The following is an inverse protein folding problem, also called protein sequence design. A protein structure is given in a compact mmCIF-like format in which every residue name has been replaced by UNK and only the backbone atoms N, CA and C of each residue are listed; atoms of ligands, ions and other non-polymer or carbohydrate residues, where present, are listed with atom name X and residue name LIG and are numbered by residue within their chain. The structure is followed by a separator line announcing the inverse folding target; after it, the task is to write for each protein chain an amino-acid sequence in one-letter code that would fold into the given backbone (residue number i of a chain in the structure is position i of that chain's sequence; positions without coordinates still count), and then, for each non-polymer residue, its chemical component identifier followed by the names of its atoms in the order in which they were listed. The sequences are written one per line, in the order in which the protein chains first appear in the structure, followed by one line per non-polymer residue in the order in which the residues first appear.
data_IF_902629053979
#
_entry.id   IF_902629053979
#
_cell.length_a   1.000
_cell.length_b   1.000
_cell.length_c   1.000
_cell.angle_alpha   90.00
_cell.angle_beta   90.00
_cell.angle_gamma   90.00
#
_symmetry.space_group_name_H-M   'P 1'
#
loop_
_entity.id
_entity.type
_entity.pdbx_description
1 polymer ?
#
# COMPACT_ATOMS: atom_id res chain seq x y z
N UNK A 1 -18.45 36.43 -43.51
CA UNK A 1 -17.12 35.46 -42.14
C UNK A 1 -18.22 34.89 -41.36
N UNK A 2 -18.75 35.51 -40.31
CA UNK A 2 -19.58 35.55 -39.21
C UNK A 2 -20.45 34.07 -39.21
N UNK A 3 -21.02 34.53 -40.48
CA UNK A 3 -22.74 33.60 -40.69
C UNK A 3 -22.04 32.18 -41.20
N UNK A 4 -20.91 32.31 -41.72
CA UNK A 4 -20.73 30.66 -42.33
C UNK A 4 -19.83 29.69 -41.83
N UNK A 5 -19.38 30.42 -40.53
CA UNK A 5 -18.60 29.94 -39.08
C UNK A 5 -19.86 29.17 -38.28
N UNK A 6 -20.90 30.26 -38.25
CA UNK A 6 -22.12 29.40 -37.46
C UNK A 6 -22.71 28.10 -38.11
N UNK A 7 -22.64 28.04 -39.40
CA UNK A 7 -23.25 27.19 -40.45
C UNK A 7 -22.81 26.23 -39.97
N UNK A 8 -21.40 26.19 -40.60
CA UNK A 8 -20.18 24.86 -40.17
C UNK A 8 -20.50 24.54 -38.97
N UNK A 9 -20.82 25.19 -37.71
CA UNK A 9 -20.44 24.79 -36.06
C UNK A 9 -21.94 23.79 -35.98
N UNK A 10 -22.89 23.59 -36.84
CA UNK A 10 -24.53 23.51 -36.19
C UNK A 10 -24.00 22.18 -37.19
N UNK A 11 -23.38 22.16 -38.78
CA UNK A 11 -23.70 20.77 -38.74
C UNK A 11 -22.56 19.80 -38.79
N UNK A 12 -21.72 20.52 -37.75
CA UNK A 12 -20.22 19.48 -37.52
C UNK A 12 -21.26 19.27 -35.87
N UNK A 13 -22.04 19.85 -35.23
CA UNK A 13 -22.44 19.21 -33.89
C UNK A 13 -23.71 18.40 -34.57
N UNK A 14 -24.18 18.37 -35.59
CA UNK A 14 -25.27 17.51 -35.96
C UNK A 14 -24.49 16.00 -36.50
N UNK A 15 -23.50 16.05 -36.99
CA UNK A 15 -23.00 15.27 -37.46
C UNK A 15 -22.25 14.52 -36.17
N UNK A 16 -21.89 14.59 -35.14
CA UNK A 16 -21.24 14.37 -34.06
C UNK A 16 -22.30 13.34 -33.02
N UNK A 17 -23.44 13.87 -33.15
CA UNK A 17 -25.02 13.61 -32.52
C UNK A 17 -25.62 12.58 -33.25
N UNK A 18 -25.49 12.64 -34.40
CA UNK A 18 -25.68 11.47 -35.16
C UNK A 18 -24.32 10.19 -35.50
N UNK A 19 -23.23 10.69 -35.17
CA UNK A 19 -21.87 9.33 -34.95
C UNK A 19 -22.72 9.19 -33.11
N UNK A 20 -22.51 9.40 -32.51
CA UNK A 20 -22.90 9.43 -31.10
C UNK A 20 -24.46 8.27 -30.94
N UNK A 21 -25.68 8.54 -31.96
CA UNK A 21 -26.79 7.82 -31.51
C UNK A 21 -26.66 6.34 -32.69
N UNK A 22 -25.37 6.50 -33.55
CA UNK A 22 -25.04 4.90 -33.89
C UNK A 22 -24.12 4.35 -33.36
N UNK A 23 -23.23 4.91 -32.23
CA UNK A 23 -22.34 4.18 -31.73
C UNK A 23 -22.94 3.33 -29.92
N UNK A 24 -24.44 3.55 -29.92
CA UNK A 24 -24.82 2.73 -28.82
C UNK A 24 -24.69 1.47 -29.12
N UNK A 25 -24.00 0.95 -27.93
CA UNK A 25 -23.67 -0.74 -28.09
C UNK A 25 -25.48 -1.43 -28.05
N UNK A 26 -25.67 -1.95 -28.71
CA UNK A 26 -26.98 -2.79 -28.71
C UNK A 26 -27.07 -3.81 -27.67
N UNK A 27 -27.56 -3.55 -26.42
CA UNK A 27 -27.68 -4.54 -25.09
C UNK A 27 -28.91 -5.69 -25.58
N UNK A 28 -28.13 -6.28 -26.27
CA UNK A 28 -28.46 -8.18 -26.77
C UNK A 28 -28.86 -8.87 -25.96
N UNK A 29 -29.86 -9.05 -25.36
CA UNK A 29 -30.66 -10.21 -24.42
C UNK A 29 -31.20 -11.26 -25.30
N UNK A 30 -29.87 -12.16 -25.60
CA UNK A 30 -30.14 -13.91 -25.99
C UNK A 30 -29.59 -15.01 -25.42
N UNK A 31 -31.09 -15.38 -24.92
CA UNK A 31 -31.34 -16.78 -24.59
C UNK A 31 -30.73 -17.50 -25.60
N UNK A 32 -30.44 -18.27 -26.63
CA UNK A 32 -30.81 -19.80 -27.03
C UNK A 32 -29.66 -20.74 -26.56
N UNK A 33 -30.24 -21.99 -26.77
CA UNK A 33 -29.33 -23.20 -26.69
C UNK A 33 -28.24 -23.59 -28.04
N UNK A 34 -27.92 -24.87 -27.97
CA UNK A 34 -27.27 -25.61 -28.79
C UNK A 34 -25.76 -24.91 -29.41
N UNK A 35 -24.92 -25.98 -29.45
CA UNK A 35 -24.63 -27.57 -29.43
C UNK A 35 -23.44 -27.96 -29.52
N UNK A 36 -22.83 -28.36 -28.23
CA UNK A 36 -21.34 -29.42 -28.20
C UNK A 36 -21.45 -30.44 -28.80
N UNK A 37 -20.61 -30.68 -29.85
CA UNK A 37 -20.53 -32.19 -30.92
C UNK A 37 -18.77 -32.59 -29.86
N UNK A 38 -19.36 -33.56 -29.20
CA UNK A 38 -18.07 -34.48 -29.16
C UNK A 38 -17.47 -35.70 -30.15
N UNK A 39 -16.38 -35.42 -29.90
CA UNK A 39 -15.80 -36.87 -30.24
C UNK A 39 -15.67 -37.79 -29.71
N UNK A 40 -16.13 -38.79 -30.14
CA UNK A 40 -16.24 -40.75 -30.22
C UNK A 40 -14.25 -40.68 -29.86
N UNK A 41 -13.70 -41.52 -28.59
CA UNK A 41 -14.24 -42.75 -28.20
C UNK A 41 -13.67 -42.40 -26.83
N UNK A 42 -13.36 -43.77 -26.26
CA UNK A 42 -14.18 -44.57 -25.48
C UNK A 42 -14.37 -45.31 -24.38
N UNK A 43 -15.32 -45.96 -23.88
CA UNK A 43 -15.42 -46.73 -23.02
C UNK A 43 -14.95 -47.40 -21.85
N UNK A 44 -14.86 -47.13 -20.06
CA UNK A 44 -15.89 -47.40 -19.73
C UNK A 44 -15.86 -47.57 -17.97
N UNK A 45 -16.88 -47.57 -17.51
CA UNK A 45 -18.49 -48.06 -17.57
C UNK A 45 -19.02 -46.80 -15.84
N UNK A 46 -20.26 -47.48 -16.10
CA UNK A 46 -20.78 -46.51 -15.42
C UNK A 46 -22.51 -47.19 -14.70
N UNK A 47 -22.56 -47.74 -13.37
CA UNK A 47 -23.62 -48.43 -12.78
C UNK A 47 -23.00 -47.82 -11.32
N UNK A 48 -23.86 -47.33 -10.06
CA UNK A 48 -25.51 -47.65 -10.08
C UNK A 48 -25.92 -46.74 -9.16
N UNK A 49 -27.74 -46.73 -9.81
CA UNK A 49 -28.87 -45.91 -9.26
C UNK A 49 -29.08 -44.76 -8.01
N UNK A 50 -29.66 -43.61 -8.48
CA UNK A 50 -30.34 -42.55 -7.87
C UNK A 50 -31.04 -43.33 -6.43
N UNK A 51 -31.08 -42.78 -5.15
CA UNK A 51 -32.35 -41.91 -4.86
C UNK A 51 -32.27 -42.58 -2.76
N UNK A 52 -32.77 -41.50 -2.50
CA UNK A 52 -33.56 -41.53 -1.14
C UNK A 52 -32.65 -40.84 0.40
N UNK A 53 -33.36 -39.98 0.76
CA UNK A 53 -33.17 -39.01 1.75
C UNK A 53 -32.39 -39.82 3.19
N UNK A 54 -31.53 -38.85 3.98
CA UNK A 54 -31.55 -39.01 5.04
C UNK A 54 -30.32 -37.64 5.19
N UNK A 55 -30.21 -37.07 6.56
CA UNK A 55 -28.79 -35.93 7.23
C UNK A 55 -27.77 -37.11 7.37
N UNK A 56 -27.00 -37.04 6.24
CA UNK A 56 -25.13 -37.19 6.86
C UNK A 56 -24.59 -35.46 7.04
N UNK A 57 -23.86 -35.75 7.30
CA UNK A 57 -22.85 -34.27 7.79
C UNK A 57 -21.99 -34.65 6.20
N UNK A 58 -22.15 -33.69 5.77
CA UNK A 58 -20.94 -33.30 4.21
C UNK A 58 -19.82 -33.89 4.86
N UNK A 59 -18.76 -34.49 4.66
CA UNK A 59 -17.32 -34.96 4.58
C UNK A 59 -16.72 -33.53 3.46
N UNK A 60 -16.00 -33.15 4.67
CA UNK A 60 -15.23 -31.90 4.04
C UNK A 60 -13.78 -32.69 3.90
N UNK A 61 -13.93 -32.57 1.88
CA UNK A 61 -12.65 -33.28 1.48
C UNK A 61 -11.66 -32.15 2.06
N UNK A 62 -10.53 -32.40 3.14
CA UNK A 62 -9.43 -31.86 3.18
C UNK A 62 -8.31 -31.37 2.46
N UNK A 63 -8.36 -30.93 1.74
CA UNK A 63 -7.42 -30.25 0.71
C UNK A 63 -6.05 -30.34 1.45
N UNK A 64 -6.00 -29.51 2.37
CA UNK A 64 -4.24 -29.31 3.44
C UNK A 64 -4.90 -29.97 5.03
N UNK A 65 -3.79 -30.64 6.20
CA UNK A 65 -3.49 -30.90 6.76
C UNK A 65 -4.08 -30.42 8.04
N UNK A 66 -4.17 -28.84 7.28
CA UNK A 66 -4.76 -28.01 8.15
C UNK A 66 -5.68 -27.26 8.32
N UNK A 67 -6.96 -27.78 9.29
CA UNK A 67 -8.18 -27.20 9.07
C UNK A 67 -8.55 -25.62 8.88
N UNK A 68 -7.20 -24.51 9.26
CA UNK A 68 -7.46 -23.25 9.29
C UNK A 68 -6.93 -22.76 8.04
N UNK A 69 -6.50 -23.47 6.95
CA UNK A 69 -6.03 -23.25 5.36
C UNK A 69 -7.18 -23.52 4.43
N UNK A 70 -7.66 -24.72 4.66
CA UNK A 70 -8.46 -25.53 4.06
C UNK A 70 -9.90 -24.22 3.40
N UNK A 71 -10.18 -23.70 3.73
CA UNK A 71 -10.99 -22.63 3.34
C UNK A 71 -10.82 -21.34 2.00
N UNK A 72 -9.37 -21.41 2.57
CA UNK A 72 -8.36 -20.59 1.73
C UNK A 72 -7.85 -20.95 0.73
N UNK A 73 -7.76 -22.38 0.77
CA UNK A 73 -8.13 -23.94 -0.70
C UNK A 73 -8.81 -23.42 -1.60
N UNK A 74 -9.78 -23.59 -1.10
CA UNK A 74 -11.66 -23.62 -1.68
C UNK A 74 -11.92 -22.41 -2.31
N UNK A 75 -10.76 -21.42 -1.89
CA UNK A 75 -11.29 -20.24 -2.93
C UNK A 75 -9.99 -20.00 -3.81
N UNK A 76 -9.54 -20.53 -3.82
CA UNK A 76 -8.10 -20.58 -4.66
C UNK A 76 -7.65 -21.29 -5.53
N UNK A 77 -8.07 -22.49 -5.31
CA UNK A 77 -7.59 -23.88 -5.89
C UNK A 77 -8.25 -23.92 -7.12
N UNK A 78 -9.63 -23.22 -7.20
CA UNK A 78 -9.89 -23.41 -9.14
C UNK A 78 -9.28 -22.29 -10.21
N UNK A 79 -8.33 -21.59 -9.28
CA UNK A 79 -7.03 -20.51 -10.12
C UNK A 79 -5.53 -21.22 -9.73
N UNK A 80 -5.36 -22.08 -9.34
CA UNK A 80 -3.94 -21.86 -9.63
C UNK A 80 -3.63 -23.63 -9.93
N UNK A 81 -2.66 -24.30 -10.29
CA UNK A 81 -1.34 -22.81 -10.37
C UNK A 81 -1.35 -22.17 -11.66
N UNK A 82 -1.47 -20.77 -11.30
CA UNK A 82 -1.22 -20.03 -12.14
C UNK A 82 0.29 -19.07 -12.33
N UNK A 83 0.97 -18.84 -13.53
CA UNK A 83 2.18 -18.54 -13.86
C UNK A 83 2.12 -17.34 -14.83
N UNK A 84 2.83 -16.37 -14.65
CA UNK A 84 3.06 -15.03 -15.91
C UNK A 84 4.68 -14.58 -15.83
N UNK A 85 4.68 -13.51 -16.45
CA UNK A 85 6.29 -13.31 -16.19
C UNK A 85 6.81 -12.56 -15.08
N UNK A 86 5.52 -12.06 -14.25
CA UNK A 86 6.52 -11.68 -13.19
C UNK A 86 6.08 -12.90 -11.72
N UNK A 87 5.00 -13.59 -11.56
CA UNK A 87 5.28 -14.43 -10.60
C UNK A 87 4.45 -16.12 -10.91
N UNK A 88 4.54 -16.94 -10.34
CA UNK A 88 4.26 -18.03 -10.17
C UNK A 88 3.33 -18.39 -8.55
N UNK A 89 2.24 -18.88 -9.09
CA UNK A 89 1.47 -19.32 -8.01
C UNK A 89 1.23 -20.94 -7.74
N UNK A 90 1.34 -21.76 -6.83
CA UNK A 90 1.14 -22.92 -6.67
C UNK A 90 0.75 -23.47 -5.38
N UNK A 91 -0.01 -24.51 -5.40
CA UNK A 91 0.02 -25.60 -4.24
C UNK A 91 0.96 -26.50 -3.93
N UNK A 92 1.60 -26.47 -2.34
CA UNK A 92 2.43 -27.85 -2.52
C UNK A 92 2.21 -28.66 -1.43
N UNK A 93 2.19 -29.97 -1.71
CA UNK A 93 2.05 -30.77 -0.72
C UNK A 93 3.34 -30.68 0.41
N UNK A 94 4.40 -30.50 0.04
CA UNK A 94 5.61 -30.52 0.39
C UNK A 94 5.66 -29.51 2.17
N UNK A 95 5.50 -28.70 1.91
CA UNK A 95 4.86 -27.55 3.01
C UNK A 95 3.29 -27.39 3.84
N UNK A 96 2.56 -27.87 2.76
CA UNK A 96 0.63 -27.50 3.04
C UNK A 96 0.42 -26.42 2.62
N UNK A 97 0.81 -25.79 1.88
CA UNK A 97 1.07 -24.31 1.62
C UNK A 97 0.93 -24.00 0.32
N UNK A 98 -0.06 -22.42 -0.10
CA UNK A 98 0.09 -22.05 -1.12
C UNK A 98 1.44 -21.12 -1.53
N UNK A 99 2.39 -21.38 -2.61
CA UNK A 99 3.67 -21.14 -2.42
C UNK A 99 3.47 -20.09 -3.49
N UNK A 100 3.82 -19.21 -3.31
CA UNK A 100 4.36 -17.70 -4.13
C UNK A 100 5.77 -17.29 -4.54
N UNK A 101 5.90 -17.84 -5.77
CA UNK A 101 7.72 -17.61 -6.65
C UNK A 101 7.57 -16.36 -7.43
N UNK A 102 8.38 -15.47 -6.47
CA UNK A 102 8.87 -14.05 -7.71
C UNK A 102 9.98 -14.35 -8.59
N UNK A 103 9.79 -13.80 -9.76
CA UNK A 103 10.70 -13.75 -11.24
C UNK A 103 10.78 -12.55 -11.62
N UNK A 104 9.89 -11.29 -10.96
CA UNK A 104 10.10 -10.28 -10.96
C UNK A 104 9.97 -8.91 -10.03
N UNK A 105 10.92 -7.74 -9.89
CA UNK A 105 10.24 -6.71 -9.07
C UNK A 105 8.82 -6.29 -8.42
N UNK A 106 8.44 -6.84 -9.97
CA UNK A 106 6.97 -6.68 -10.26
C UNK A 106 5.85 -7.55 -9.45
N UNK A 107 6.51 -8.90 -9.21
CA UNK A 107 5.57 -9.80 -8.61
C UNK A 107 4.64 -9.65 -7.92
N UNK A 108 4.93 -9.00 -6.56
CA UNK A 108 4.27 -7.68 -6.12
C UNK A 108 3.20 -7.54 -6.07
N UNK A 109 2.87 -6.20 -7.08
CA UNK A 109 2.14 -5.84 -7.62
C UNK A 109 1.09 -6.49 -8.38
N UNK A 110 1.61 -7.78 -8.85
CA UNK A 110 1.16 -8.71 -10.11
C UNK A 110 0.29 -9.59 -9.17
N UNK A 111 0.75 -10.27 -8.57
CA UNK A 111 -0.10 -11.01 -7.43
C UNK A 111 -1.12 -10.57 -6.89
N UNK A 112 -1.04 -8.86 -6.70
CA UNK A 112 -2.11 -7.72 -5.99
C UNK A 112 -3.37 -7.90 -7.11
N UNK A 113 -3.10 -7.35 -8.51
CA UNK A 113 -3.62 -6.98 -9.71
C UNK A 113 -4.51 -8.63 -9.74
N UNK A 114 -3.85 -9.88 -9.79
CA UNK A 114 -4.84 -11.05 -10.31
C UNK A 114 -5.25 -11.75 -9.14
N UNK A 115 -5.12 -11.30 -7.78
CA UNK A 115 -6.82 -11.81 -6.24
C UNK A 115 -7.77 -10.79 -6.71
N UNK A 116 -7.11 -9.41 -7.12
CA UNK A 116 -8.34 -8.49 -7.50
C UNK A 116 -9.37 -8.67 -8.83
N UNK A 117 -8.54 -9.13 -9.88
CA UNK A 117 -9.19 -9.52 -11.04
C UNK A 117 -9.98 -10.86 -11.13
N UNK A 118 -9.73 -12.14 -9.75
CA UNK A 118 -10.44 -13.40 -9.43
C UNK A 118 -11.61 -13.21 -8.51
N UNK A 119 -11.57 -11.82 -8.03
CA UNK A 119 -12.68 -11.63 -7.02
C UNK A 119 -12.71 -12.44 -5.62
N UNK A 120 -11.38 -12.75 -5.59
CA UNK A 120 -10.56 -12.88 -4.42
C UNK A 120 -10.49 -12.38 -3.54
N UNK A 121 -11.90 -12.35 -2.21
CA UNK A 121 -12.16 -11.67 -0.99
C UNK A 121 -11.71 -12.15 0.26
N UNK A 122 -12.00 -11.80 1.04
CA UNK A 122 -11.12 -11.15 2.38
C UNK A 122 -10.92 -12.14 2.73
N UNK A 123 -11.81 -13.43 2.88
CA UNK A 123 -11.85 -15.13 3.80
C UNK A 123 -10.82 -15.85 3.31
N UNK A 124 -9.61 -15.52 2.87
CA UNK A 124 -8.28 -16.24 2.43
C UNK A 124 -7.31 -15.95 3.53
N UNK A 125 -7.39 -17.27 4.40
CA UNK A 125 -5.98 -16.91 5.71
C UNK A 125 -4.44 -17.00 4.93
N UNK A 126 -4.19 -16.50 5.45
CA UNK A 126 -2.39 -15.29 5.33
C UNK A 126 -1.67 -16.42 5.43
N UNK A 127 -1.57 -17.08 6.36
CA UNK A 127 -0.96 -18.10 7.13
C UNK A 127 -1.04 -19.13 5.89
N UNK A 128 -2.03 -19.72 4.86
CA UNK A 128 -1.76 -20.69 4.31
C UNK A 128 -0.83 -20.10 2.55
N UNK A 129 -0.32 -19.03 2.76
CA UNK A 129 0.67 -19.08 1.77
C UNK A 129 2.42 -18.24 2.48
N UNK A 130 3.42 -19.14 1.72
CA UNK A 130 4.78 -18.89 2.01
C UNK A 130 5.47 -18.22 0.84
N UNK A 131 6.54 -17.00 0.45
CA UNK A 131 7.07 -17.08 -0.30
C UNK A 131 7.92 -17.71 -0.42
N UNK A 132 8.36 -18.20 -1.72
CA UNK A 132 9.52 -18.84 -2.04
C UNK A 132 10.43 -17.98 -3.17
N UNK A 133 11.90 -17.91 -2.38
CA UNK A 133 13.23 -16.97 -2.42
C UNK A 133 13.83 -17.91 -3.69
N UNK A 134 13.43 -17.89 -5.00
CA UNK A 134 14.26 -18.29 -6.03
C UNK A 134 15.93 -18.45 -6.17
N UNK A 135 16.68 -17.63 -5.32
CA UNK A 135 18.10 -17.74 -5.12
C UNK A 135 18.63 -18.97 -3.75
N UNK A 136 17.49 -18.93 -3.07
CA UNK A 136 17.99 -20.12 -2.01
C UNK A 136 16.92 -21.14 -1.79
N UNK A 137 15.93 -21.04 -2.83
CA UNK A 137 15.15 -22.28 -2.55
C UNK A 137 14.69 -22.38 -1.33
N UNK A 138 14.56 -21.73 -0.15
CA UNK A 138 13.75 -21.51 0.99
C UNK A 138 12.32 -20.44 0.58
N UNK A 139 11.51 -21.11 2.25
CA UNK A 139 10.19 -20.40 2.40
C UNK A 139 10.33 -19.97 3.43
N UNK A 140 9.22 -18.69 3.35
CA UNK A 140 9.48 -17.66 4.47
C UNK A 140 7.70 -17.81 4.34
N UNK A 141 7.62 -17.54 5.85
CA UNK A 141 6.37 -17.33 6.14
C UNK A 141 5.68 -15.93 6.93
N UNK A 142 4.72 -15.36 6.51
CA UNK A 142 5.17 -13.84 6.47
C UNK A 142 4.53 -13.74 8.25
N UNK A 143 4.75 -12.68 9.18
CA UNK A 143 4.45 -12.56 10.52
C UNK A 143 4.50 -10.96 10.81
N UNK A 144 3.55 -10.41 11.79
CA UNK A 144 2.66 -10.85 12.76
C UNK A 144 1.06 -10.72 12.02
N UNK A 145 0.09 -11.78 12.88
CA UNK A 145 -1.16 -12.30 12.30
C UNK A 145 -2.12 -10.79 11.68
N UNK A 146 -2.70 -11.34 10.93
CA UNK A 146 -3.03 -10.49 9.50
C UNK A 146 -4.41 -10.49 9.08
N UNK A 147 -4.94 -9.18 8.44
CA UNK A 147 -5.73 -8.41 7.64
C UNK A 147 -5.56 -8.68 6.21
N UNK A 148 -6.76 -9.25 5.96
CA UNK A 148 -6.42 -10.88 4.49
C UNK A 148 -5.93 -9.77 3.40
N UNK A 149 -6.77 -9.07 3.06
CA UNK A 149 -6.54 -8.50 1.25
C UNK A 149 -5.25 -7.35 1.96
N UNK A 150 -5.38 -6.51 2.53
CA UNK A 150 -4.46 -5.64 2.75
C UNK A 150 -2.80 -5.88 2.72
N UNK A 151 -2.95 -6.68 3.80
CA UNK A 151 -1.44 -7.08 4.25
C UNK A 151 -0.70 -7.90 3.55
N UNK A 152 -1.54 -8.65 3.01
CA UNK A 152 -0.73 -9.74 1.56
C UNK A 152 -0.10 -8.63 0.96
N UNK A 153 -0.13 -7.07 0.09
CA UNK A 153 -0.09 -6.45 -0.62
C UNK A 153 1.83 -5.56 0.48
N UNK A 154 1.50 -5.45 1.78
CA UNK A 154 2.32 -5.09 2.19
C UNK A 154 3.56 -6.33 3.03
N UNK A 155 3.09 -7.65 2.67
CA UNK A 155 4.41 -8.46 2.38
C UNK A 155 5.16 -8.38 1.25
N UNK A 156 4.31 -8.42 0.25
CA UNK A 156 4.68 -8.23 -0.99
C UNK A 156 6.22 -7.18 -1.43
N UNK A 157 5.54 -6.00 -0.83
CA UNK A 157 6.36 -4.46 -1.30
C UNK A 157 7.51 -4.41 -0.14
N UNK A 158 7.72 -5.24 0.40
CA UNK A 158 9.16 -5.48 1.16
C UNK A 158 9.79 -6.38 1.02
N UNK A 159 9.82 -7.59 0.17
CA UNK A 159 10.70 -8.18 -0.27
C UNK A 159 11.18 -8.16 -1.35
N UNK A 160 11.29 -7.17 -2.04
CA UNK A 160 11.61 -6.19 -3.54
C UNK A 160 12.91 -5.50 -3.24
N UNK A 161 13.15 -5.12 -1.99
CA UNK A 161 14.90 -5.12 -1.17
C UNK A 161 15.76 -6.28 -0.64
N UNK A 162 16.52 -6.13 -1.60
CA UNK A 162 17.50 -7.38 -1.76
C UNK A 162 17.98 -7.03 0.07
N UNK A 163 18.25 -8.09 0.61
CA UNK A 163 18.93 -8.30 2.20
C UNK A 163 20.40 -9.02 1.34
N UNK A 164 21.31 -7.83 1.37
CA UNK A 164 22.56 -8.62 1.26
C UNK A 164 22.79 -8.91 2.56
N UNK A 165 22.59 -9.98 3.08
CA UNK A 165 23.43 -10.76 4.23
C UNK A 165 25.20 -10.12 3.95
N UNK A 166 25.70 -9.71 4.53
CA UNK A 166 27.33 -9.94 4.93
C UNK A 166 28.13 -10.17 6.48
N UNK A 167 27.74 -11.50 6.84
CA UNK A 167 28.98 -11.90 7.72
C UNK A 167 30.12 -10.87 7.67
N UNK A 168 30.99 -10.59 8.76
CA UNK A 168 32.08 -10.02 8.96
C UNK A 168 32.12 -9.83 10.01
N UNK A 169 32.74 -10.65 11.63
CA UNK A 169 33.04 -10.21 12.76
C UNK A 169 34.25 -9.44 12.49
N UNK A 170 34.30 -8.50 13.26
CA UNK A 170 35.68 -7.94 14.31
C UNK A 170 35.20 -7.45 15.47
N UNK A 171 35.86 -8.02 16.44
CA UNK A 171 35.38 -7.90 17.88
C UNK A 171 37.01 -7.35 18.26
N UNK A 172 36.94 -5.79 18.72
CA UNK A 172 37.85 -5.26 19.34
C UNK A 172 37.20 -3.76 20.72
N UNK A 173 37.99 -3.45 21.55
CA UNK A 173 37.58 -2.57 22.69
C UNK A 173 37.62 -1.21 22.45
N UNK A 174 36.93 -0.34 23.48
CA UNK A 174 36.89 0.87 22.80
C UNK A 174 37.93 1.65 23.48
N UNK A 175 38.42 3.05 22.93
CA UNK A 175 39.21 4.28 23.00
C UNK A 175 38.28 6.07 23.45
N UNK A 176 38.36 6.10 24.35
CA UNK A 176 38.11 7.55 24.94
C UNK A 176 37.92 8.49 24.07
N UNK A 177 36.85 9.55 24.66
CA UNK A 177 36.49 11.02 24.13
C UNK A 177 37.31 11.96 23.86
N UNK A 178 37.49 13.41 23.25
CA UNK A 178 37.96 14.37 23.46
C UNK A 178 36.45 15.40 23.72
N UNK A 179 36.09 15.76 24.36
CA UNK A 179 35.66 17.00 24.77
C UNK A 179 35.77 18.54 23.85
N UNK A 180 34.86 18.69 23.10
CA UNK A 180 34.74 20.13 22.75
C UNK A 180 33.29 20.94 23.27
N UNK A 181 33.66 21.57 24.51
CA UNK A 181 32.37 22.41 24.54
C UNK A 181 32.45 23.76 23.49
N UNK A 182 31.55 24.16 22.91
CA UNK A 182 30.90 25.43 22.39
C UNK A 182 29.58 25.95 22.79
N UNK A 183 29.66 27.08 24.14
CA UNK A 183 28.10 27.44 24.32
C UNK A 183 27.37 28.36 23.40
N UNK A 184 26.02 28.28 23.33
CA UNK A 184 25.20 29.19 23.25
C UNK A 184 25.40 30.07 22.40
N UNK A 185 24.05 29.75 21.42
CA UNK A 185 23.14 31.22 20.83
C UNK A 185 21.83 30.29 20.60
N UNK A 186 21.15 30.80 21.12
CA UNK A 186 19.34 30.51 20.97
C UNK A 186 18.94 31.67 20.06
N UNK A 187 18.77 30.69 18.59
CA UNK A 187 18.07 31.17 17.86
C UNK A 187 16.56 31.11 17.06
N UNK A 188 15.30 31.54 18.16
CA UNK A 188 14.12 32.33 17.54
C UNK A 188 13.68 31.13 16.82
N UNK A 189 12.46 30.54 17.01
CA UNK A 189 11.36 30.22 16.09
C UNK A 189 10.50 31.52 15.24
N UNK A 190 10.92 31.93 14.37
CA UNK A 190 10.10 32.63 13.44
C UNK A 190 8.83 32.24 13.53
N UNK A 191 8.07 32.72 14.31
CA UNK A 191 6.39 32.58 13.31
C UNK A 191 5.89 33.70 12.23
N UNK A 192 5.57 32.86 11.70
CA UNK A 192 5.34 33.80 9.81
C UNK A 192 4.03 33.06 10.12
N UNK A 193 3.56 34.03 10.12
CA UNK A 193 2.18 34.37 9.92
C UNK A 193 1.00 34.13 8.50
N UNK A 194 0.53 33.21 8.24
CA UNK A 194 0.47 33.75 6.97
C UNK A 194 -1.42 33.38 7.03
N UNK A 195 -2.47 33.87 6.57
CA UNK A 195 -3.94 34.21 7.01
C UNK A 195 -4.71 32.92 6.07
N UNK A 196 -4.94 31.57 7.06
CA UNK A 196 -5.61 30.98 6.35
C UNK A 196 -5.79 29.48 7.40
N UNK A 197 -6.42 28.55 8.46
CA UNK A 197 -6.64 28.15 9.14
C UNK A 197 -5.68 28.25 10.30
N UNK A 198 -6.29 27.98 11.66
CA UNK A 198 -6.12 28.34 12.94
C UNK A 198 -5.41 27.10 13.76
N UNK A 199 -4.90 26.44 12.89
CA UNK A 199 -4.17 25.17 13.67
C UNK A 199 -3.08 25.00 12.93
N UNK A 200 -2.04 25.64 13.72
CA UNK A 200 -0.82 24.85 13.76
C UNK A 200 -0.70 23.41 14.09
N UNK A 201 -0.32 22.53 13.09
CA UNK A 201 -0.10 21.19 13.42
C UNK A 201 1.51 20.99 14.15
N UNK A 202 1.38 19.79 14.61
CA UNK A 202 3.15 19.67 15.11
C UNK A 202 3.79 19.21 14.37
N UNK A 203 4.97 19.64 13.90
CA UNK A 203 6.43 18.98 12.97
C UNK A 203 7.12 18.83 13.62
N UNK A 204 7.81 17.52 12.84
CA UNK A 204 9.34 16.86 13.37
C UNK A 204 9.87 16.26 12.25
N UNK A 205 10.90 17.32 12.07
CA UNK A 205 11.76 16.74 11.02
C UNK A 205 12.29 14.97 11.08
N UNK A 206 12.39 14.02 10.67
CA UNK A 206 13.01 12.91 10.36
C UNK A 206 14.83 13.16 10.66
N UNK A 207 15.27 13.68 9.86
CA UNK A 207 16.28 14.04 9.75
C UNK A 207 17.06 15.73 10.63
N UNK A 208 18.40 16.57 11.12
CA UNK A 208 17.85 17.45 11.69
C UNK A 208 17.99 18.03 13.15
N UNK A 209 16.77 16.79 13.67
CA UNK A 209 16.39 16.79 14.86
C UNK A 209 16.84 16.00 16.05
N UNK A 210 16.31 16.35 17.76
CA UNK A 210 16.46 14.96 18.81
C UNK A 210 16.06 14.17 18.15
N UNK A 211 15.23 13.54 17.05
CA UNK A 211 15.14 12.15 17.29
C UNK A 211 15.81 11.67 15.81
N UNK A 212 16.74 12.33 15.20
CA UNK A 212 17.50 11.93 13.84
C UNK A 212 18.12 10.57 14.09
N UNK A 213 19.24 10.27 15.33
CA UNK A 213 20.09 9.67 15.51
C UNK A 213 19.20 8.25 16.63
N UNK A 214 17.82 8.06 16.89
CA UNK A 214 17.09 7.17 17.38
C UNK A 214 17.44 5.79 16.75
N UNK A 215 17.76 4.64 17.11
CA UNK A 215 17.87 3.55 16.44
C UNK A 215 16.49 2.76 16.24
N UNK A 216 16.49 2.42 15.00
CA UNK A 216 15.45 1.36 14.05
C UNK A 216 16.35 0.04 14.37
N UNK A 217 16.04 -0.64 13.83
CA UNK A 217 16.48 -1.74 13.20
C UNK A 217 17.71 -2.32 12.34
N UNK A 218 18.74 -3.01 12.54
CA UNK A 218 19.35 -3.26 11.44
C UNK A 218 20.91 -2.08 11.39
N UNK A 219 20.87 -1.70 12.16
CA UNK A 219 21.68 -0.30 12.66
C UNK A 219 21.31 0.76 11.73
N UNK A 220 20.13 0.85 11.30
CA UNK A 220 19.41 1.92 11.15
C UNK A 220 19.09 3.12 11.90
N UNK A 221 19.09 4.35 11.53
CA UNK A 221 18.04 5.42 12.28
C UNK A 221 17.23 5.95 11.83
N UNK A 222 16.38 6.84 12.77
CA UNK A 222 14.94 7.50 12.13
C UNK A 222 15.83 8.56 11.08
N UNK A 223 16.80 9.14 11.20
CA UNK A 223 16.98 9.69 9.80
C UNK A 223 17.72 9.21 8.22
N UNK A 224 17.92 8.04 8.55
CA UNK A 224 17.65 6.68 7.29
C UNK A 224 16.43 6.53 7.11
N UNK A 225 15.56 5.99 7.90
CA UNK A 225 14.29 5.04 7.10
C UNK A 225 12.93 5.65 8.30
N UNK A 226 13.30 6.21 9.79
CA UNK A 226 12.03 6.78 10.21
C UNK A 226 10.61 7.58 9.37
N UNK A 227 10.71 7.90 8.57
CA UNK A 227 9.59 8.17 7.74
C UNK A 227 8.12 8.37 7.75
N UNK A 228 7.96 6.95 8.19
CA UNK A 228 6.67 6.25 8.64
C UNK A 228 6.01 6.56 9.89
N UNK A 229 6.64 6.51 10.75
CA UNK A 229 7.07 6.87 12.57
C UNK A 229 7.04 8.21 12.91
N UNK A 230 7.69 8.87 12.05
CA UNK A 230 7.76 10.43 12.35
C UNK A 230 6.52 11.05 11.70
N UNK A 231 5.80 10.74 10.63
CA UNK A 231 4.64 11.15 9.99
C UNK A 231 3.36 10.71 10.91
N UNK A 232 3.39 9.64 11.35
CA UNK A 232 2.38 9.06 12.59
C UNK A 232 2.73 9.85 13.83
N UNK A 233 3.52 10.36 14.19
CA UNK A 233 4.20 11.09 15.24
C UNK A 233 3.57 13.01 15.14
N UNK A 234 4.11 12.95 13.82
CA UNK A 234 3.36 14.58 13.28
C UNK A 234 1.42 14.35 13.72
N UNK A 235 1.09 13.52 13.06
CA UNK A 235 -0.75 13.41 13.28
C UNK A 235 -0.98 13.15 14.53
N UNK A 236 -0.54 12.02 15.48
CA UNK A 236 -0.92 11.98 16.86
C UNK A 236 -0.36 12.95 17.37
N UNK A 237 0.79 14.00 17.66
CA UNK A 237 1.01 14.99 18.75
C UNK A 237 -0.12 15.78 17.84
N UNK A 238 -0.72 16.33 16.35
CA UNK A 238 -1.71 17.51 16.23
C UNK A 238 -2.71 17.19 16.48
N UNK A 239 -3.68 15.83 16.78
CA UNK A 239 -4.92 15.09 16.50
C UNK A 239 -5.10 14.94 18.52
N UNK A 240 -4.34 14.13 18.89
CA UNK A 240 -4.40 13.46 20.33
C UNK A 240 -3.71 14.50 21.17
N UNK A 241 -2.10 14.11 21.42
CA UNK A 241 -1.52 14.55 22.61
C UNK A 241 0.22 15.08 22.02
N UNK A 242 0.55 16.10 22.71
CA UNK A 242 1.76 16.67 22.27
C UNK A 242 2.59 15.50 22.63
N UNK A 243 2.40 14.23 23.74
CA UNK A 243 3.52 13.56 23.82
C UNK A 243 3.93 12.18 22.79
N UNK A 244 3.22 12.32 21.86
CA UNK A 244 3.26 11.27 20.81
C UNK A 244 4.34 11.66 19.74
N UNK A 245 5.56 11.81 20.46
CA UNK A 245 7.11 12.58 19.49
C UNK A 245 7.33 10.88 19.01
N UNK A 246 8.33 11.55 18.24
CA UNK A 246 8.74 10.06 16.91
C UNK A 246 9.16 8.78 17.80
N UNK A 247 9.79 9.48 19.21
CA UNK A 247 10.81 8.20 20.23
C UNK A 247 9.42 7.50 20.64
N UNK A 248 8.11 8.06 21.08
CA UNK A 248 6.74 7.29 21.54
C UNK A 248 6.21 6.49 20.67
N UNK A 249 6.10 7.18 19.44
CA UNK A 249 6.01 5.92 18.02
C UNK A 249 6.69 4.42 17.65
N UNK A 250 7.66 5.09 17.82
CA UNK A 250 8.71 4.16 17.71
C UNK A 250 8.52 3.09 18.38
N UNK A 251 8.48 3.60 19.99
CA UNK A 251 8.02 2.39 20.63
C UNK A 251 6.95 1.54 20.45
N UNK A 252 5.97 2.35 20.19
CA UNK A 252 4.45 1.98 20.06
C UNK A 252 4.49 0.75 18.58
N UNK A 253 5.22 0.81 17.61
CA UNK A 253 5.90 -0.01 16.57
C UNK A 253 6.47 -1.03 17.49
N UNK A 254 7.47 -1.31 17.88
CA UNK A 254 8.40 -2.34 18.40
C UNK A 254 7.04 -3.03 19.56
N UNK A 255 6.42 -2.43 20.35
CA UNK A 255 5.18 -3.10 21.69
C UNK A 255 4.36 -3.60 20.57
N UNK A 256 3.89 -3.10 19.53
CA UNK A 256 3.23 -4.09 18.51
C UNK A 256 3.68 -5.44 17.22
N UNK A 257 4.85 -5.43 17.55
CA UNK A 257 5.79 -6.37 17.01
C UNK A 257 5.62 -6.14 15.25
N UNK A 258 5.03 -4.15 14.86
CA UNK A 258 4.84 -4.05 13.48
C UNK A 258 6.46 -3.69 13.20
N UNK A 259 6.68 -3.53 11.55
CA UNK A 259 8.01 -3.38 10.63
C UNK A 259 8.72 -2.21 11.21
N UNK A 260 9.83 -2.45 11.61
CA UNK A 260 10.80 -0.81 11.68
C UNK A 260 12.20 -1.73 10.80
N UNK A 261 12.49 -1.60 10.16
CA UNK A 261 14.06 -2.56 9.32
C UNK A 261 14.62 -0.67 7.82
N UNK A 262 15.79 -1.26 7.90
CA UNK A 262 16.77 -0.58 7.15
C UNK A 262 15.81 -0.38 5.55
N UNK A 263 14.77 -0.71 5.51
CA UNK A 263 14.41 -0.23 4.28
C UNK A 263 12.81 0.77 4.40
N UNK A 264 12.33 0.85 5.85
CA UNK A 264 11.42 2.06 6.12
C UNK A 264 10.34 1.33 6.86
N UNK A 265 8.94 1.04 6.91
CA UNK A 265 8.12 1.04 8.11
C UNK A 265 6.65 0.80 7.07
N UNK A 266 6.18 -0.40 7.29
CA UNK A 266 4.74 -0.74 6.17
C UNK A 266 3.33 0.70 6.57
N UNK A 267 2.67 0.63 5.26
CA UNK A 267 1.57 1.66 5.33
C UNK A 267 0.52 0.81 6.66
N UNK A 268 0.55 -0.24 6.26
CA UNK A 268 -0.84 -0.67 7.39
C UNK A 268 -0.32 -0.44 9.08
N UNK A 269 0.89 -0.84 9.30
CA UNK A 269 1.57 -0.62 10.46
C UNK A 269 1.53 1.02 10.99
N UNK A 270 1.63 1.80 10.20
CA UNK A 270 1.02 3.16 10.15
C UNK A 270 -0.25 3.50 10.53
N UNK A 271 -1.35 3.00 9.89
CA UNK A 271 -2.23 3.16 9.96
C UNK A 271 -2.87 2.35 11.06
N UNK A 272 -2.86 1.24 11.77
CA UNK A 272 -3.24 0.55 12.28
C UNK A 272 -2.62 1.10 13.62
N UNK A 273 -1.82 1.86 13.59
CA UNK A 273 -1.12 2.78 15.26
C UNK A 273 -2.00 3.53 15.40
N UNK A 274 -2.15 4.42 14.19
CA UNK A 274 -3.50 5.61 14.23
C UNK A 274 -4.86 5.23 14.82
N UNK A 275 -5.19 4.41 14.05
CA UNK A 275 -6.52 3.53 14.48
C UNK A 275 -6.30 3.38 16.17
N UNK A 276 -5.56 2.68 16.50
CA UNK A 276 -5.24 1.89 18.07
C UNK A 276 -5.21 3.19 18.93
N UNK A 277 -4.63 4.68 18.50
CA UNK A 277 -4.55 5.40 19.01
C UNK A 277 -6.06 6.37 19.16
N UNK A 278 -7.10 5.87 18.56
CA UNK A 278 -8.40 6.61 18.34
C UNK A 278 -8.71 7.03 17.38
N UNK A 279 -8.04 7.37 16.71
CA UNK A 279 -8.21 8.00 15.08
C UNK A 279 -9.33 7.38 14.00
N UNK A 280 -9.73 7.98 13.14
CA UNK A 280 -10.56 7.34 11.99
C UNK A 280 -9.85 7.55 11.07
N UNK A 281 -9.46 6.81 10.38
CA UNK A 281 -8.83 6.33 8.73
C UNK A 281 -10.08 6.07 8.01
N UNK A 282 -9.47 6.77 6.61
CA UNK A 282 -10.26 5.92 5.20
C UNK A 282 -9.80 4.53 4.62
N UNK A 283 -10.45 3.79 3.81
CA UNK A 283 -9.72 3.01 3.18
C UNK A 283 -8.69 3.56 2.38
N UNK A 284 -8.04 2.75 1.59
CA UNK A 284 -6.71 2.83 0.69
C UNK A 284 -6.92 3.56 -0.58
N UNK A 285 -6.39 4.67 -1.09
CA UNK A 285 -6.33 5.01 -2.09
C UNK A 285 -5.04 4.30 -2.66
N UNK A 286 -5.00 3.78 -3.97
CA UNK A 286 -3.80 3.09 -4.67
C UNK A 286 -3.95 3.66 -5.70
N UNK A 287 -2.29 4.02 -6.27
CA UNK A 287 -1.97 4.52 -7.45
C UNK A 287 -1.24 3.60 -8.41
N UNK A 288 -0.52 3.80 -9.01
CA UNK A 288 0.00 3.74 -9.94
C UNK A 288 0.72 4.26 -10.57
N UNK A 289 1.50 5.23 -9.93
CA UNK A 289 3.29 6.52 -9.62
C UNK A 289 2.28 7.71 -10.14
N UNK A 290 0.99 7.64 -9.31
CA UNK A 290 0.81 9.24 -10.40
C UNK A 290 1.06 10.30 -9.64
N UNK A 291 0.61 11.38 -10.85
CA UNK A 291 1.05 12.33 -9.98
C UNK A 291 0.02 13.70 -9.26
N UNK A 292 0.88 14.32 -8.28
CA UNK A 292 0.04 15.73 -7.85
C UNK A 292 -0.94 16.25 -8.08
N UNK A 293 -1.77 16.35 -9.49
CA UNK A 293 -2.95 17.17 -10.47
C UNK A 293 -3.60 16.44 -9.97
N UNK A 294 -3.50 14.64 -10.49
CA UNK A 294 -4.37 13.59 -10.47
C UNK A 294 -5.17 13.41 -9.34
N UNK A 295 -4.17 13.23 -8.37
CA UNK A 295 -4.39 12.77 -6.79
C UNK A 295 -4.97 13.91 -6.15
N UNK A 296 -4.81 15.38 -6.55
CA UNK A 296 -5.46 16.29 -5.68
C UNK A 296 -6.73 16.11 -6.02
N UNK A 297 -7.76 15.85 -7.39
CA UNK A 297 -8.76 15.57 -7.56
C UNK A 297 -9.89 14.51 -6.92
N UNK A 298 -9.23 13.11 -6.76
CA UNK A 298 -9.33 12.37 -6.21
C UNK A 298 -9.79 12.58 -4.46
N UNK A 299 -8.55 13.43 -3.93
CA UNK A 299 -8.65 13.44 -2.28
C UNK A 299 -9.66 14.46 -2.32
N UNK A 300 -10.00 15.27 -3.12
CA UNK A 300 -10.66 17.03 -2.89
C UNK A 300 -12.21 16.50 -2.20
N UNK A 301 -12.61 15.39 -2.12
CA UNK A 301 -13.78 15.13 -1.84
C UNK A 301 -13.94 14.72 -0.23
N UNK A 302 -13.04 14.17 -0.19
CA UNK A 302 -12.41 13.76 1.18
C UNK A 302 -12.10 14.92 2.41
N UNK A 303 -11.55 15.41 1.66
CA UNK A 303 -10.59 16.75 1.94
C UNK A 303 -11.49 17.83 2.43
N UNK A 304 -12.82 18.12 1.46
CA UNK A 304 -13.93 18.79 2.19
C UNK A 304 -14.69 18.36 3.12
N UNK A 305 -14.51 16.81 3.30
CA UNK A 305 -15.51 16.51 4.14
C UNK A 305 -14.39 15.93 5.84
N UNK A 306 -13.21 17.23 5.65
CA UNK A 306 -12.99 17.11 7.12
C UNK A 306 -11.38 15.98 6.98
N UNK A 307 -11.67 15.65 5.79
CA UNK A 307 -9.94 14.71 5.96
C UNK A 307 -8.77 15.03 5.48
N UNK A 308 -7.18 14.65 6.79
CA UNK A 308 -6.20 14.85 6.11
C UNK A 308 -5.30 13.39 5.70
N UNK A 309 -4.22 13.59 4.95
CA UNK A 309 -4.03 12.27 4.15
C UNK A 309 -2.84 11.65 4.42
N UNK A 310 -2.51 10.73 5.30
CA UNK A 310 -1.08 10.15 5.02
C UNK A 310 -0.63 8.91 3.93
N UNK A 311 0.49 10.21 3.16
CA UNK A 311 0.84 9.43 1.85
C UNK A 311 2.16 8.79 1.85
N UNK A 312 2.08 7.80 0.94
CA UNK A 312 3.64 6.91 -0.01
C UNK A 312 3.95 7.50 -1.33
N UNK A 313 4.85 8.03 -1.09
CA UNK A 313 4.60 8.17 -3.05
C UNK A 313 6.65 8.46 -2.77
N UNK A 314 6.98 8.54 -4.24
CA UNK A 314 8.50 8.52 -4.94
C UNK A 314 8.61 10.06 -5.34
N UNK A 315 9.83 10.00 -4.44
CA UNK A 315 10.41 11.42 -4.98
C UNK A 315 11.59 11.46 -6.65
N UNK A 316 11.74 10.38 -6.86
CA UNK A 316 12.18 9.78 -8.10
C UNK A 316 11.75 8.85 -8.29
N UNK A 317 12.01 8.36 -10.25
CA UNK A 317 12.11 7.27 -10.91
C UNK A 317 12.92 6.02 -10.55
N UNK A 318 12.07 4.84 -9.94
CA UNK A 318 12.63 3.92 -9.66
C UNK A 318 13.06 3.95 -8.03
N UNK A 319 12.51 5.65 -7.01
CA UNK A 319 13.10 5.48 -5.79
C UNK A 319 12.51 4.75 -4.56
N UNK A 320 12.91 4.89 -3.61
CA UNK A 320 12.31 3.98 -2.42
C UNK A 320 11.08 5.38 -2.13
N UNK A 321 10.20 4.36 -1.44
CA UNK A 321 9.23 5.42 -1.05
C UNK A 321 9.24 6.17 0.00
N UNK A 322 8.24 7.42 0.16
CA UNK A 322 8.61 8.42 1.27
C UNK A 322 6.95 8.31 1.76
N UNK A 323 7.35 8.78 2.96
CA UNK A 323 5.84 9.40 3.97
C UNK A 323 6.14 10.44 4.72
N UNK A 324 4.75 11.09 4.30
CA UNK A 324 4.34 12.27 4.65
C UNK A 324 2.95 12.62 4.96
N UNK A 325 2.59 13.53 5.44
CA UNK A 325 1.49 14.02 5.83
C UNK A 325 0.46 15.17 5.19
N UNK A 326 -0.70 14.87 4.12
CA UNK A 326 -0.88 16.37 3.54
C UNK A 326 -1.86 16.86 4.44
N UNK A 327 -1.46 18.18 4.48
CA UNK A 327 -2.45 18.89 5.07
C UNK A 327 -3.48 19.59 4.67
N UNK A 328 -3.28 19.92 3.17
CA UNK A 328 -4.52 20.70 2.81
C UNK A 328 -4.18 20.73 1.44
N UNK A 329 -5.67 20.96 0.68
CA UNK A 329 -5.81 20.95 -0.83
C UNK A 329 -6.09 22.61 -1.16
N UNK A 330 -5.55 23.26 -1.69
CA UNK A 330 -5.98 24.40 -2.33
C UNK A 330 -6.71 24.52 -3.47
N UNK A 331 -7.49 26.03 -3.60
CA UNK A 331 -8.02 25.69 -4.86
C UNK A 331 -7.66 25.54 -6.21
N UNK A 332 -6.46 25.82 -6.50
CA UNK A 332 -5.35 25.25 -7.72
C UNK A 332 -4.90 23.59 -7.92
N UNK A 333 -5.32 22.77 -7.05
CA UNK A 333 -5.31 21.67 -6.75
C UNK A 333 -3.20 21.22 -5.71
N UNK A 334 -2.98 22.66 -5.15
CA UNK A 334 -1.74 22.22 -4.88
C UNK A 334 -2.00 21.18 -3.62
N UNK A 335 -1.50 20.23 -3.34
CA UNK A 335 -0.98 19.44 -2.01
C UNK A 335 -0.03 20.08 -1.01
N UNK A 336 -0.42 20.85 0.00
CA UNK A 336 0.26 21.10 0.98
C UNK A 336 0.59 20.27 1.89
N UNK A 337 1.81 19.68 2.21
CA UNK A 337 1.58 19.28 2.82
C UNK A 337 3.54 18.76 4.61
N UNK A 338 3.33 18.39 5.22
CA UNK A 338 3.95 18.14 6.48
C UNK A 338 4.85 17.15 6.02
N UNK A 339 6.07 17.49 5.07
CA UNK A 339 6.65 16.15 4.82
C UNK A 339 8.01 16.55 5.86
N UNK A 340 8.47 15.11 6.17
CA UNK A 340 9.71 14.98 7.39
C UNK A 340 11.15 14.80 7.11
N UNK A 341 11.32 15.04 5.34
CA UNK A 341 12.61 15.11 4.64
C UNK A 341 12.47 15.81 4.02
N UNK A 342 12.12 15.60 2.55
CA UNK A 342 11.70 16.86 1.42
C UNK A 342 11.50 18.36 1.71
N UNK A 343 12.31 19.35 1.72
CA UNK A 343 12.20 20.72 2.29
C UNK A 343 12.57 20.63 3.71
N UNK A 344 13.24 19.69 4.40
CA UNK A 344 13.32 19.93 5.93
C UNK A 344 14.33 21.34 5.77
N UNK A 345 14.32 21.98 5.41
CA UNK A 345 15.10 23.48 5.50
C UNK A 345 14.24 24.59 5.23
N UNK A 346 13.14 23.90 4.77
CA UNK A 346 12.04 24.74 4.58
C UNK A 346 10.47 24.98 5.82
N UNK A 347 10.04 25.98 5.59
CA UNK A 347 9.38 26.21 6.54
C UNK A 347 7.56 24.85 5.82
N UNK A 348 6.93 24.37 7.02
CA UNK A 348 5.98 23.66 6.45
C UNK A 348 4.69 24.25 6.75
N UNK A 349 3.66 24.28 5.58
CA UNK A 349 3.44 22.82 5.47
C UNK A 349 4.22 23.29 3.43
N UNK A 350 4.94 22.49 2.96
CA UNK A 350 5.33 22.19 1.69
C UNK A 350 4.33 22.25 0.54
N UNK A 351 4.35 23.19 -0.73
CA UNK A 351 3.73 22.37 -1.53
C UNK A 351 4.56 21.61 -2.67
N UNK A 352 3.75 20.40 -2.57
CA UNK A 352 4.57 18.86 -3.34
C UNK A 352 4.17 19.46 -4.56
N UNK A 353 3.07 20.22 -5.61
CA UNK A 353 3.46 20.33 -6.16
C UNK A 353 4.32 21.11 -7.43
N UNK A 354 5.17 21.70 -5.98
CA UNK A 354 6.50 22.38 -6.52
C UNK A 354 7.25 22.13 -7.19
N UNK A 355 7.11 20.37 -6.78
CA UNK A 355 8.60 19.59 -7.54
C UNK A 355 8.57 18.55 -8.67
N UNK A 356 7.29 18.87 -9.61
CA UNK A 356 6.74 18.07 -10.11
C UNK A 356 8.22 17.88 -11.72
N UNK A 357 8.02 16.50 -11.92
CA UNK A 357 6.71 15.73 -12.05
C UNK A 357 6.78 15.13 -10.39
N UNK A 358 7.36 15.22 -9.39
CA UNK A 358 7.35 14.74 -8.75
C UNK A 358 6.45 15.45 -7.44
N UNK A 359 6.15 14.43 -6.14
CA UNK A 359 6.19 13.14 -5.88
C UNK A 359 4.96 12.62 -6.78
N UNK A 360 4.96 11.46 -7.06
CA UNK A 360 4.42 10.06 -7.70
C UNK A 360 3.88 8.88 -6.60
N UNK A 361 2.45 9.13 -6.41
CA UNK A 361 2.24 8.61 -5.34
C UNK A 361 1.82 7.51 -5.78
N UNK A 362 1.95 6.74 -4.54
CA UNK A 362 1.60 5.22 -4.57
C UNK A 362 0.27 4.87 -3.21
N UNK A 363 0.31 5.10 -2.66
CA UNK A 363 -0.57 4.72 -1.34
C UNK A 363 -1.07 5.70 -0.46
N UNK A 364 -2.40 6.15 -0.68
CA UNK A 364 -3.17 7.03 0.66
C UNK A 364 -4.14 6.77 1.31
N UNK A 365 -4.07 6.95 2.67
CA UNK A 365 -5.12 7.12 3.06
C UNK A 365 -5.46 8.50 3.92
N UNK A 366 -6.92 8.64 3.86
CA UNK A 366 -7.40 9.84 5.40
C UNK A 366 -7.23 9.51 6.18
N UNK A 367 -6.66 10.38 7.43
CA UNK A 367 -7.03 10.42 8.77
C UNK A 367 -7.82 11.83 9.10
N UNK A 368 -8.86 11.12 10.23
CA UNK A 368 -9.01 12.03 11.04
C UNK A 368 -9.76 11.92 12.52
N UNK A 369 -10.41 12.94 13.58
CA UNK A 369 -10.52 13.31 14.53
C UNK A 369 -11.93 12.74 14.99
#
# INVERSE_FOLDING_TARGET
MKKTITIASVILLSLLLLIFLLTRPKNQSQTNKMQVVLPTTAASDFRVKKQSDQNDSSQVDNLSDDPSINQTLRVINPFIPYEDDDFKIEYSSDVDKIVITEKTPKAAEKVSQWLQQKEISESINPEAFVLKDTNTNTYVTPTPPIKVLTDLFDIFLFTGQGTSQSNTHINTNPTIVPTIRSSNNLKKTTKITKNGGNNSYVYYAQCDSPFASIPMAEGCTVCNTGCGPTTVAMIASSYIDKSYDPKKIIDLYKEKGYLLSCSGTRYADAKAILESLGLKTTDYITYDLEKADKVAEDLKKYYKAGWTFMALANFKDEGPGHFFWITEIDDKNNLWAYDVYYGRFEAPPLNENGRYPFPKYRVIFGVKK
#
